data_IF_039612056081
#
_entry.id   IF_039612056081
#
_cell.length_a   1.000
_cell.length_b   1.000
_cell.length_c   1.000
_cell.angle_alpha   90.00
_cell.angle_beta   90.00
_cell.angle_gamma   90.00
#
_symmetry.space_group_name_H-M   'P 1'
#
loop_
_entity.id
_entity.type
_entity.pdbx_description
1 polymer ?
#
# COMPACT_ATOMS: atom_id res chain seq x y z
N UNK A 1 -19.84 55.50 53.56
CA UNK A 1 -19.55 56.51 52.68
C UNK A 1 -19.24 56.38 51.14
N UNK A 2 -20.01 56.08 50.37
CA UNK A 2 -20.02 55.83 49.14
C UNK A 2 -19.57 54.68 48.14
N UNK A 3 -20.80 54.25 47.61
CA UNK A 3 -21.52 53.96 46.22
C UNK A 3 -20.61 54.26 45.38
N UNK A 4 -20.38 53.64 44.48
CA UNK A 4 -20.93 53.57 42.64
C UNK A 4 -20.84 52.21 42.00
N UNK A 5 -21.89 52.01 41.25
CA UNK A 5 -22.42 50.98 40.59
C UNK A 5 -22.12 52.01 39.53
N UNK A 6 -21.89 50.28 38.42
CA UNK A 6 -22.35 50.50 36.96
C UNK A 6 -21.49 49.01 36.42
N UNK A 7 -22.49 48.36 35.37
CA UNK A 7 -23.24 48.27 34.91
C UNK A 7 -22.75 48.14 33.20
N UNK A 8 -23.15 46.74 32.93
CA UNK A 8 -22.73 46.50 31.39
C UNK A 8 -22.97 45.23 31.19
N UNK A 9 -24.07 44.97 31.53
CA UNK A 9 -24.05 43.64 30.31
C UNK A 9 -23.84 43.69 28.95
N UNK A 10 -23.38 43.36 28.38
CA UNK A 10 -22.84 42.72 26.90
C UNK A 10 -22.84 41.00 26.74
N UNK A 11 -24.44 40.91 25.83
CA UNK A 11 -24.55 39.70 25.17
C UNK A 11 -23.72 39.97 24.14
N UNK A 12 -22.93 39.12 23.97
CA UNK A 12 -21.91 38.54 23.37
C UNK A 12 -22.51 37.16 22.86
N UNK A 13 -23.30 36.49 21.68
CA UNK A 13 -24.10 35.09 21.08
C UNK A 13 -22.80 34.81 20.54
N UNK A 14 -22.21 33.73 21.14
CA UNK A 14 -21.44 32.97 20.53
C UNK A 14 -22.07 31.42 19.74
N UNK A 15 -22.10 31.86 18.14
CA UNK A 15 -22.90 30.64 17.43
C UNK A 15 -21.06 30.27 17.18
N UNK A 16 -21.06 28.86 17.02
CA UNK A 16 -20.98 27.98 16.16
C UNK A 16 -19.73 27.16 17.13
N UNK A 17 -20.23 26.12 17.81
CA UNK A 17 -19.87 25.19 18.49
C UNK A 17 -19.51 24.00 17.26
N UNK A 18 -18.80 23.95 16.40
CA UNK A 18 -18.68 22.84 15.37
C UNK A 18 -18.12 21.66 15.93
N UNK A 19 -18.88 20.39 16.32
CA UNK A 19 -18.96 19.33 16.50
C UNK A 19 -17.10 18.87 17.28
N UNK A 20 -16.94 18.71 18.51
CA UNK A 20 -15.54 18.27 18.43
C UNK A 20 -15.77 16.57 18.67
N UNK A 21 -14.69 16.21 17.10
CA UNK A 21 -15.01 14.84 17.16
C UNK A 21 -14.43 13.84 18.34
N UNK A 22 -14.53 12.90 18.61
CA UNK A 22 -14.13 11.97 20.04
C UNK A 22 -12.41 12.55 20.13
N UNK A 23 -12.29 12.72 21.33
CA UNK A 23 -11.05 12.83 21.64
C UNK A 23 -10.29 11.75 21.74
N UNK A 24 -9.45 11.84 20.92
CA UNK A 24 -8.16 10.84 20.16
C UNK A 24 -7.38 10.29 21.53
N UNK A 25 -7.30 9.02 22.05
CA UNK A 25 -6.59 8.73 22.83
C UNK A 25 -5.18 9.13 22.99
N UNK A 26 -4.52 9.61 23.99
CA UNK A 26 -2.48 9.42 23.78
C UNK A 26 -1.96 8.50 23.85
N UNK A 27 -1.03 7.24 23.48
CA UNK A 27 -0.40 6.95 23.43
C UNK A 27 0.09 6.46 24.77
N UNK A 28 0.36 5.97 25.16
CA UNK A 28 1.34 4.99 26.60
C UNK A 28 2.38 5.77 26.31
N UNK A 29 3.04 6.99 27.21
CA UNK A 29 3.54 7.81 27.34
C UNK A 29 3.50 9.53 26.60
N UNK A 30 2.27 9.90 26.13
CA UNK A 30 1.85 10.90 25.69
C UNK A 30 2.18 11.08 24.85
N UNK A 31 2.37 10.11 23.21
CA UNK A 31 2.96 10.42 22.13
C UNK A 31 1.14 10.41 21.37
N UNK A 32 1.03 11.44 20.49
CA UNK A 32 0.05 11.67 20.09
C UNK A 32 0.05 10.97 18.92
N UNK A 33 -0.97 9.76 18.34
CA UNK A 33 -1.10 8.87 17.32
C UNK A 33 -1.55 9.58 16.38
N UNK A 34 -0.82 9.83 15.01
CA UNK A 34 -1.32 10.44 14.05
C UNK A 34 -2.38 10.04 13.40
N UNK A 35 -2.78 10.95 13.08
CA UNK A 35 -3.96 10.87 11.97
C UNK A 35 -3.46 10.35 10.75
N UNK A 36 -3.84 9.03 10.71
CA UNK A 36 -3.23 7.93 9.64
C UNK A 36 -4.09 8.33 8.06
N UNK A 37 -3.77 8.34 7.22
CA UNK A 37 -4.13 9.02 6.04
C UNK A 37 -3.51 8.28 4.54
N UNK A 38 -4.05 7.80 3.32
CA UNK A 38 -3.55 7.23 2.15
C UNK A 38 -4.18 7.47 1.26
N UNK A 39 -3.25 8.01 -0.12
CA UNK A 39 -3.56 8.45 -1.47
C UNK A 39 -2.86 7.84 -2.18
N UNK A 40 -3.01 8.17 -4.01
CA UNK A 40 -2.38 7.57 -4.87
C UNK A 40 -2.59 9.28 -6.00
N UNK A 41 -1.50 9.70 -6.40
CA UNK A 41 -0.98 9.72 -7.35
C UNK A 41 -1.59 9.61 -8.86
N UNK A 42 -2.46 9.63 -9.17
CA UNK A 42 -2.89 8.98 -10.56
C UNK A 42 -2.12 9.44 -11.60
N UNK A 43 -1.40 8.90 -12.32
CA UNK A 43 -0.86 9.90 -13.87
C UNK A 43 -1.03 9.00 -14.90
N UNK A 44 -0.97 9.32 -16.46
CA UNK A 44 -1.41 8.73 -17.91
C UNK A 44 -0.66 9.69 -18.48
N UNK A 45 -0.30 9.11 -19.73
CA UNK A 45 0.71 9.75 -20.67
C UNK A 45 -0.72 10.35 -21.91
N UNK A 46 -0.77 11.50 -21.37
CA UNK A 46 -1.47 12.10 -22.20
C UNK A 46 -0.72 12.80 -23.82
N UNK A 47 -1.92 13.34 -24.62
CA UNK A 47 -1.21 14.36 -25.61
C UNK A 47 -0.07 15.00 -25.60
N UNK A 48 -0.10 15.83 -24.55
CA UNK A 48 0.70 16.83 -24.52
C UNK A 48 2.42 16.38 -23.50
N UNK A 49 1.86 15.05 -22.67
CA UNK A 49 3.11 14.43 -21.93
C UNK A 49 2.26 13.72 -20.88
N UNK A 50 2.95 13.85 -19.89
CA UNK A 50 2.35 13.17 -18.52
C UNK A 50 1.66 14.00 -17.90
N UNK A 51 0.14 13.45 -17.24
CA UNK A 51 -1.10 13.89 -16.75
C UNK A 51 -1.60 13.24 -15.66
N UNK A 52 -1.70 14.28 -14.83
CA UNK A 52 -2.05 13.57 -13.22
C UNK A 52 -3.39 14.39 -13.16
N UNK A 53 -3.94 13.68 -12.14
CA UNK A 53 -5.32 13.83 -11.72
C UNK A 53 -5.83 14.92 -10.58
N UNK A 54 -6.42 15.44 -10.55
CA UNK A 54 -6.44 16.88 -9.07
C UNK A 54 -8.18 16.79 -9.16
N UNK A 55 -8.20 16.97 -7.70
CA UNK A 55 -9.38 17.04 -7.17
C UNK A 55 -9.60 18.56 -6.88
N UNK A 56 -10.88 19.08 -6.97
CA UNK A 56 -11.38 20.46 -6.41
C UNK A 56 -11.89 20.05 -5.47
N UNK A 57 -11.70 20.61 -4.18
CA UNK A 57 -12.91 20.33 -3.02
C UNK A 57 -13.64 21.96 -2.54
N UNK A 58 -14.76 21.93 -2.84
CA UNK A 58 -15.64 23.25 -2.79
C UNK A 58 -15.17 23.99 -1.14
N UNK A 59 -15.95 22.51 -0.43
CA UNK A 59 -16.19 23.43 1.39
C UNK A 59 -14.58 24.58 1.81
N UNK A 60 -13.36 23.61 1.17
CA UNK A 60 -12.10 24.39 0.95
C UNK A 60 -11.68 25.57 -0.06
N UNK A 61 -12.33 25.52 -0.90
CA UNK A 61 -12.04 26.10 -2.22
C UNK A 61 -10.11 25.67 -2.57
N UNK A 62 -9.85 24.63 -2.76
CA UNK A 62 -8.45 24.11 -2.50
C UNK A 62 -8.65 22.80 -4.01
N UNK A 63 -7.40 22.97 -4.50
CA UNK A 63 -7.19 21.63 -5.86
C UNK A 63 -5.80 20.82 -4.71
N UNK A 64 -5.95 19.46 -5.09
CA UNK A 64 -5.39 18.38 -4.25
C UNK A 64 -5.01 17.31 -4.37
N UNK A 65 -4.28 16.26 -4.49
CA UNK A 65 -4.64 15.07 -4.84
C UNK A 65 -5.32 14.02 -4.41
N UNK A 66 -5.66 12.95 -4.76
CA UNK A 66 -6.87 12.13 -4.15
C UNK A 66 -6.44 11.53 -2.56
N UNK A 67 -7.31 12.09 -1.80
CA UNK A 67 -6.53 10.74 -0.83
C UNK A 67 -7.09 11.43 0.83
N UNK A 68 -7.59 10.35 1.24
CA UNK A 68 -8.45 10.50 2.59
C UNK A 68 -7.86 9.76 4.01
N UNK A 69 -8.81 9.58 5.30
CA UNK A 69 -8.46 9.18 6.25
C UNK A 69 -8.24 7.55 6.51
N UNK A 70 -7.50 6.51 6.73
CA UNK A 70 -7.85 5.34 7.03
C UNK A 70 -8.93 5.02 7.78
N UNK A 71 -9.99 3.84 7.78
CA UNK A 71 -10.70 3.80 8.72
C UNK A 71 -10.33 2.94 9.55
N UNK A 72 -10.68 2.53 10.75
CA UNK A 72 -10.11 1.37 11.88
C UNK A 72 -9.80 0.48 11.09
N UNK A 73 -8.64 0.18 11.32
CA UNK A 73 -7.95 -1.25 11.06
C UNK A 73 -7.78 -1.52 9.42
N UNK A 74 -7.98 -0.18 8.97
CA UNK A 74 -7.85 -0.69 7.23
C UNK A 74 -6.39 -0.36 7.10
N UNK A 75 -6.50 -1.29 5.87
CA UNK A 75 -4.45 -0.97 5.15
C UNK A 75 -4.15 -0.61 4.42
N UNK A 76 -3.17 0.53 4.67
CA UNK A 76 -3.25 1.65 3.73
C UNK A 76 -3.55 1.18 2.43
N UNK A 77 -3.23 0.31 1.88
CA UNK A 77 -2.82 0.15 0.58
C UNK A 77 -4.55 0.24 -0.01
N UNK A 78 -5.38 -0.74 0.79
CA UNK A 78 -6.86 -0.53 1.00
C UNK A 78 -7.66 0.72 0.93
N UNK A 79 -6.72 1.28 1.68
CA UNK A 79 -7.55 2.56 2.00
C UNK A 79 -7.26 3.60 1.11
N UNK A 80 -5.99 3.69 0.54
CA UNK A 80 -5.63 4.39 -1.04
C UNK A 80 -6.59 4.06 -2.34
N UNK A 81 -6.61 2.90 -2.12
CA UNK A 81 -7.60 2.57 -3.71
C UNK A 81 -9.13 3.31 -3.46
N UNK A 82 -9.37 2.65 -2.08
CA UNK A 82 -10.90 3.09 -1.90
C UNK A 82 -10.96 4.69 -1.61
N UNK A 83 -9.67 5.77 -0.79
CA UNK A 83 -10.36 6.94 -1.59
C UNK A 83 -10.03 7.38 -2.91
N UNK A 84 -9.49 6.94 -3.59
CA UNK A 84 -9.00 6.99 -4.96
C UNK A 84 -10.17 6.76 -5.54
N UNK A 85 -10.88 5.93 -5.45
CA UNK A 85 -12.23 5.45 -6.06
C UNK A 85 -13.28 6.54 -6.03
N UNK A 86 -13.57 6.74 -4.44
CA UNK A 86 -14.33 7.58 -3.47
C UNK A 86 -14.36 9.17 -3.97
N UNK A 87 -13.08 9.34 -4.31
CA UNK A 87 -13.15 11.32 -4.54
C UNK A 87 -12.54 11.07 -6.24
N UNK A 88 -12.93 10.27 -7.01
CA UNK A 88 -12.42 10.06 -8.74
C UNK A 88 -13.12 9.59 -9.17
N UNK A 89 -13.75 8.51 -8.80
CA UNK A 89 -14.74 7.33 -9.65
C UNK A 89 -13.65 6.75 -10.42
N UNK A 90 -12.93 6.88 -10.63
CA UNK A 90 -10.99 5.93 -11.51
C UNK A 90 -10.95 5.09 -10.33
N UNK A 91 -11.03 3.36 -11.10
CA UNK A 91 -9.96 2.63 -10.47
C UNK A 91 -8.38 2.47 -10.27
N UNK A 92 -7.47 2.96 -9.22
CA UNK A 92 -5.96 2.92 -9.56
C UNK A 92 -5.62 1.39 -9.36
N UNK A 93 -4.18 1.61 -10.70
CA UNK A 93 -3.42 -0.07 -10.41
C UNK A 93 -2.18 0.73 -9.48
N UNK A 94 -1.90 0.05 -8.44
CA UNK A 94 -1.05 1.15 -7.36
C UNK A 94 0.51 0.82 -8.08
N UNK A 95 1.39 1.56 -8.56
CA UNK A 95 2.33 1.45 -8.62
C UNK A 95 3.61 1.33 -7.50
N UNK A 96 4.89 2.42 -7.53
CA UNK A 96 5.99 2.39 -6.97
C UNK A 96 5.23 3.36 -5.71
N UNK A 97 5.60 3.15 -4.05
CA UNK A 97 5.45 3.72 -3.36
C UNK A 97 6.09 5.01 -3.08
N UNK A 98 5.46 6.30 -3.44
CA UNK A 98 6.35 7.78 -2.97
C UNK A 98 6.18 8.05 -1.27
N UNK A 99 7.43 8.59 -1.12
CA UNK A 99 7.67 9.25 0.23
C UNK A 99 6.39 9.68 1.04
N UNK A 100 6.10 8.92 2.58
CA UNK A 100 5.22 9.31 3.24
C UNK A 100 5.41 11.20 3.55
N UNK A 101 3.92 11.75 3.79
CA UNK A 101 3.75 12.88 4.24
C UNK A 101 3.60 12.77 5.47
N UNK A 102 4.47 13.68 6.26
CA UNK A 102 4.09 14.53 7.53
C UNK A 102 3.93 15.89 7.91
N UNK A 103 2.83 16.06 8.16
CA UNK A 103 2.17 17.62 8.77
C UNK A 103 1.46 17.76 9.62
N UNK A 104 1.14 18.79 10.23
CA UNK A 104 0.42 19.11 11.35
C UNK A 104 -1.01 19.50 10.58
N UNK A 105 -2.29 19.08 10.66
CA UNK A 105 -3.48 18.85 10.52
C UNK A 105 -4.57 19.56 11.85
N UNK A 106 -5.06 20.63 12.10
CA UNK A 106 -5.55 21.28 13.00
C UNK A 106 -4.73 21.19 14.24
N UNK A 107 -3.31 21.89 14.08
CA UNK A 107 -2.62 21.28 15.37
C UNK A 107 -2.48 19.39 15.72
N UNK A 108 -2.92 18.67 14.89
CA UNK A 108 -2.56 17.43 14.99
C UNK A 108 -1.51 16.64 14.25
N UNK A 109 -0.98 15.74 14.61
CA UNK A 109 0.07 14.96 13.41
C UNK A 109 -0.55 14.31 12.54
N UNK A 110 -0.60 14.40 11.33
CA UNK A 110 -1.15 13.98 10.52
C UNK A 110 -0.15 13.22 9.24
N UNK A 111 -0.20 11.83 8.81
CA UNK A 111 0.59 10.42 8.51
C UNK A 111 -0.21 10.56 7.10
N UNK A 112 0.21 10.66 5.79
CA UNK A 112 -0.18 10.16 4.30
C UNK A 112 0.43 8.91 3.56
N UNK A 113 0.21 8.15 3.36
CA UNK A 113 0.78 7.12 2.81
C UNK A 113 0.81 7.15 1.37
N UNK A 114 1.67 7.02 0.10
CA UNK A 114 1.34 7.61 -1.35
C UNK A 114 1.79 6.71 -1.32
N UNK A 115 1.20 6.59 -3.27
CA UNK A 115 1.76 5.46 -4.51
C UNK A 115 1.61 6.39 -5.43
N UNK A 116 2.50 6.39 -6.73
CA UNK A 116 2.36 6.01 -7.99
C UNK A 116 0.78 5.58 -8.27
N UNK A 117 0.20 6.00 -9.29
CA UNK A 117 -0.70 4.57 -9.61
C UNK A 117 -1.13 5.41 -11.46
N UNK A 118 -1.62 4.20 -11.73
CA UNK A 118 -1.75 4.19 -13.13
C UNK A 118 -3.61 3.73 -12.75
N UNK A 119 -4.57 3.86 -13.97
CA UNK A 119 -6.00 3.59 -13.91
C UNK A 119 -6.19 2.14 -14.34
N UNK A 120 -6.88 1.41 -13.79
CA UNK A 120 -7.81 -0.17 -14.18
C UNK A 120 -7.98 -0.15 -16.04
N UNK A 121 -8.58 0.78 -16.61
CA UNK A 121 -8.78 1.55 -17.68
C UNK A 121 -8.00 2.51 -18.20
N UNK A 122 -7.47 2.76 -18.97
CA UNK A 122 -6.28 3.73 -19.54
C UNK A 122 -7.27 4.92 -20.37
N UNK A 123 -7.83 4.26 -21.01
CA UNK A 123 -8.67 5.37 -22.11
C UNK A 123 -10.08 5.45 -21.28
N UNK A 124 -10.45 5.22 -19.93
CA UNK A 124 -11.80 5.60 -18.95
C UNK A 124 -11.69 7.40 -18.91
N UNK A 125 -12.70 8.15 -19.19
CA UNK A 125 -12.55 9.52 -19.36
C UNK A 125 -13.13 9.46 -17.98
N UNK A 126 -13.02 10.50 -17.01
CA UNK A 126 -13.67 11.40 -15.89
C UNK A 126 -15.25 10.92 -15.97
N UNK A 127 -15.91 10.03 -15.05
CA UNK A 127 -17.20 10.00 -15.07
C UNK A 127 -17.52 10.34 -13.71
N UNK A 128 -17.52 11.45 -12.76
CA UNK A 128 -17.58 11.46 -11.31
C UNK A 128 -18.99 12.71 -11.40
N UNK A 129 -19.67 11.98 -10.68
CA UNK A 129 -20.56 13.03 -10.16
C UNK A 129 -20.39 13.80 -9.05
N UNK A 130 -20.13 15.21 -9.08
CA UNK A 130 -19.98 15.80 -8.10
C UNK A 130 -20.94 16.02 -6.76
N UNK A 131 -20.46 15.90 -5.84
CA UNK A 131 -20.58 15.44 -4.61
C UNK A 131 -20.37 16.75 -3.29
N UNK A 132 -20.73 16.83 -1.93
CA UNK A 132 -20.14 17.80 -0.98
C UNK A 132 -18.69 17.96 -0.80
N UNK A 133 -17.99 16.52 -0.92
CA UNK A 133 -16.28 16.76 -0.76
C UNK A 133 -15.53 17.26 -1.56
N UNK A 134 -16.25 16.66 -3.07
CA UNK A 134 -15.32 16.81 -4.36
C UNK A 134 -16.20 17.03 -5.77
N UNK A 135 -16.23 18.44 -6.27
CA UNK A 135 -16.89 19.11 -7.15
C UNK A 135 -16.69 18.87 -8.58
N UNK A 136 -15.05 18.42 -8.78
CA UNK A 136 -14.77 18.36 -9.66
C UNK A 136 -13.29 17.56 -9.94
N UNK A 137 -13.06 16.65 -10.91
CA UNK A 137 -11.98 15.87 -11.03
C UNK A 137 -11.35 16.01 -12.26
N UNK A 138 -9.88 16.50 -12.58
CA UNK A 138 -9.69 16.75 -13.72
C UNK A 138 -8.27 15.45 -14.22
N UNK A 139 -8.04 16.03 -15.50
CA UNK A 139 -6.85 15.41 -15.91
C UNK A 139 -5.94 16.85 -16.25
N UNK A 140 -5.01 16.96 -15.66
CA UNK A 140 -4.10 18.11 -15.37
C UNK A 140 -1.96 18.01 -16.26
N UNK A 141 -2.02 18.51 -17.44
CA UNK A 141 -0.38 18.44 -17.16
C UNK A 141 0.16 18.55 -15.97
N UNK A 142 1.52 17.81 -15.81
CA UNK A 142 1.64 17.47 -14.76
C UNK A 142 2.68 19.27 -14.36
N UNK A 143 2.47 20.05 -15.24
CA UNK A 143 3.53 20.97 -14.88
C UNK A 143 2.56 22.31 -14.65
N UNK A 144 1.37 21.66 -15.15
CA UNK A 144 0.03 23.19 -14.66
C UNK A 144 -0.36 22.56 -12.90
N UNK A 145 -0.20 21.72 -13.26
CA UNK A 145 -0.95 20.67 -11.68
C UNK A 145 -0.24 21.36 -10.63
N UNK A 146 1.08 21.77 -10.69
CA UNK A 146 1.98 21.70 -9.79
C UNK A 146 1.88 23.26 -9.33
N UNK A 147 1.10 23.89 -10.07
CA UNK A 147 0.92 25.09 -9.93
C UNK A 147 -0.19 25.61 -9.65
N UNK A 148 -1.79 24.80 -9.76
CA UNK A 148 -2.44 24.35 -9.36
C UNK A 148 -2.94 24.15 -8.12
N UNK A 149 -1.99 23.05 -7.52
CA UNK A 149 -1.96 22.78 -6.04
C UNK A 149 -1.76 23.67 -5.04
N UNK A 150 -3.12 24.03 -4.21
CA UNK A 150 -2.86 24.64 -3.38
C UNK A 150 -1.76 24.28 -2.17
N UNK A 151 -1.58 23.11 -2.16
CA UNK A 151 -0.45 22.94 -0.59
C UNK A 151 1.01 22.45 -1.30
N UNK A 152 1.84 23.31 -0.95
CA UNK A 152 3.36 22.74 -0.68
C UNK A 152 3.70 21.04 -0.45
N UNK A 153 2.77 20.71 0.15
CA UNK A 153 3.25 19.04 0.66
C UNK A 153 2.00 18.02 -0.54
N UNK A 154 1.42 18.32 -1.56
CA UNK A 154 0.66 17.85 -1.86
C UNK A 154 2.00 18.35 -3.47
N UNK A 155 2.52 19.36 -3.77
CA UNK A 155 3.21 20.09 -4.81
C UNK A 155 4.44 18.58 -4.52
N UNK A 156 5.08 18.51 -3.32
CA UNK A 156 6.06 17.72 -2.96
C UNK A 156 5.93 16.33 -3.38
N UNK A 157 4.68 15.80 -3.42
CA UNK A 157 4.30 14.43 -3.72
C UNK A 157 4.35 14.36 -5.36
N UNK A 158 4.22 15.30 -6.32
CA UNK A 158 4.11 15.41 -7.81
C UNK A 158 6.18 15.42 -7.83
N UNK A 159 6.58 15.99 -6.94
CA UNK A 159 8.42 16.14 -7.07
C UNK A 159 8.77 14.62 -6.89
N UNK A 160 8.60 14.10 -5.86
CA UNK A 160 8.80 12.64 -5.26
C UNK A 160 8.49 12.07 -6.54
N UNK A 161 7.33 12.10 -7.06
CA UNK A 161 6.89 11.01 -8.64
C UNK A 161 7.64 11.47 -9.73
N UNK A 162 7.98 12.79 -9.89
CA UNK A 162 9.21 13.21 -11.37
C UNK A 162 10.25 13.01 -10.97
N UNK A 163 10.94 12.31 -9.75
CA UNK A 163 12.22 11.98 -9.37
C UNK A 163 12.73 10.82 -9.58
N UNK A 164 11.47 10.12 -9.63
CA UNK A 164 12.24 8.76 -10.23
C UNK A 164 11.12 8.03 -11.40
N UNK A 165 11.19 6.59 -11.46
CA UNK A 165 10.31 5.85 -12.84
C UNK A 165 8.99 5.95 -12.32
N UNK A 166 8.11 6.79 -13.66
CA UNK A 166 6.62 6.42 -13.42
C UNK A 166 6.37 5.01 -13.63
N UNK A 167 6.83 4.20 -14.73
CA UNK A 167 6.33 2.71 -14.64
C UNK A 167 7.01 1.74 -14.09
N UNK A 168 6.21 1.36 -13.81
CA UNK A 168 7.31 0.07 -12.61
C UNK A 168 6.02 -1.02 -12.89
N UNK A 169 6.97 -2.27 -12.59
CA UNK A 169 5.48 -3.39 -11.64
C UNK A 169 6.57 -4.24 -10.62
N UNK A 170 5.17 -4.64 -9.85
CA UNK A 170 5.36 -5.02 -8.06
C UNK A 170 5.87 -6.58 -8.70
N UNK A 171 6.90 -6.71 -7.73
CA UNK A 171 7.16 -8.44 -7.13
C UNK A 171 7.26 -8.34 -5.64
N UNK A 172 6.22 -9.41 -5.59
CA UNK A 172 5.65 -9.37 -4.35
C UNK A 172 6.20 -10.62 -3.25
N UNK A 173 6.40 -10.76 -2.91
CA UNK A 173 7.08 -11.43 -1.77
C UNK A 173 6.50 -11.61 0.22
N UNK A 174 5.58 -12.46 -0.25
CA UNK A 174 5.10 -13.27 0.58
C UNK A 174 5.00 -14.30 1.75
N UNK A 175 5.16 -14.14 2.61
CA UNK A 175 5.57 -15.67 3.68
C UNK A 175 4.51 -15.82 4.05
N UNK A 176 3.99 -17.34 3.65
CA UNK A 176 2.53 -17.73 4.22
C UNK A 176 1.92 -17.20 5.28
N UNK A 177 0.45 -16.93 5.28
CA UNK A 177 -0.22 -17.06 6.55
C UNK A 177 0.03 -18.01 7.53
N UNK A 178 -0.79 -18.14 8.84
CA UNK A 178 -0.74 -18.66 10.38
C UNK A 178 -0.96 -20.18 9.37
N UNK A 179 -0.30 -20.94 10.17
CA UNK A 179 -0.54 -22.81 9.91
C UNK A 179 -0.49 -23.35 11.22
N UNK A 180 -0.49 -23.06 12.59
CA UNK A 180 -0.32 -23.65 13.55
C UNK A 180 0.96 -24.11 14.18
N UNK A 181 1.32 -25.22 14.68
CA UNK A 181 2.21 -24.96 15.75
C UNK A 181 2.82 -26.39 14.92
N UNK A 182 3.80 -26.37 14.33
CA UNK A 182 4.64 -27.17 13.57
C UNK A 182 4.55 -28.72 14.19
N UNK A 183 5.04 -28.53 15.47
CA UNK A 183 5.34 -29.59 16.55
C UNK A 183 4.01 -30.47 16.76
N UNK A 184 2.68 -30.05 16.59
CA UNK A 184 1.38 -30.55 16.59
C UNK A 184 0.93 -31.48 15.47
N UNK A 185 1.93 -31.30 14.24
CA UNK A 185 1.47 -31.53 12.95
C UNK A 185 2.15 -33.33 13.13
N UNK A 186 1.31 -34.38 12.84
CA UNK A 186 2.05 -35.45 12.83
C UNK A 186 1.66 -36.30 11.22
N UNK A 187 1.11 -35.54 10.55
CA UNK A 187 1.90 -36.15 9.14
C UNK A 187 2.93 -34.64 7.88
N UNK A 188 2.55 -35.48 7.03
CA UNK A 188 4.10 -34.88 6.03
C UNK A 188 3.51 -33.02 5.91
N UNK A 189 4.41 -32.43 6.43
CA UNK A 189 4.69 -30.98 6.70
C UNK A 189 4.46 -29.87 5.40
N UNK A 190 4.09 -30.61 3.98
CA UNK A 190 4.30 -29.93 3.04
C UNK A 190 2.36 -29.86 2.76
N UNK A 191 1.96 -30.90 3.96
CA UNK A 191 0.24 -31.43 3.80
C UNK A 191 -0.34 -30.21 5.00
N UNK A 192 0.56 -29.48 5.83
CA UNK A 192 -0.12 -28.88 6.73
C UNK A 192 -0.83 -27.36 6.32
N UNK A 193 -2.31 -27.19 6.59
CA UNK A 193 -3.36 -26.71 6.11
C UNK A 193 -2.99 -24.78 7.12
N UNK A 194 -3.61 -23.95 6.24
CA UNK A 194 -3.77 -22.76 7.47
C UNK A 194 -4.67 -23.20 9.08
N UNK A 195 -4.55 -22.79 9.64
CA UNK A 195 -5.34 -22.79 10.95
C UNK A 195 -6.38 -21.78 10.63
N UNK A 196 -6.91 -21.49 11.44
CA UNK A 196 -8.61 -20.31 11.76
C UNK A 196 -7.90 -18.93 11.41
N UNK A 197 -7.17 -18.50 11.90
CA UNK A 197 -6.37 -17.43 12.08
C UNK A 197 -5.58 -16.91 10.59
N UNK A 198 -5.29 -17.96 9.83
CA UNK A 198 -4.70 -17.83 8.52
C UNK A 198 -5.38 -17.83 7.52
N UNK A 199 -6.89 -18.73 7.65
CA UNK A 199 -8.02 -18.54 6.42
C UNK A 199 -8.47 -17.11 6.84
N UNK A 200 -8.88 -16.71 7.99
CA UNK A 200 -9.44 -15.15 7.91
C UNK A 200 -8.84 -14.32 7.76
N UNK A 201 -7.06 -14.52 7.58
CA UNK A 201 -6.35 -13.27 6.90
C UNK A 201 -5.77 -13.94 5.13
N UNK A 202 -6.29 -15.00 5.32
CA UNK A 202 -6.50 -15.16 3.43
C UNK A 202 -7.44 -14.10 3.11
N UNK A 203 -8.33 -14.51 3.48
CA UNK A 203 -9.94 -13.76 3.05
C UNK A 203 -9.48 -11.97 3.19
N UNK A 204 -8.48 -11.48 3.43
CA UNK A 204 -8.13 -10.18 3.38
C UNK A 204 -7.07 -9.71 2.28
N UNK A 205 -6.19 -11.14 1.85
CA UNK A 205 -5.48 -10.54 0.52
C UNK A 205 -5.75 -10.36 -0.82
N UNK A 206 -6.94 -11.22 -1.42
CA UNK A 206 -7.19 -10.68 -2.56
C UNK A 206 -7.32 -8.60 -2.80
N UNK A 207 -8.00 -7.68 -1.97
CA UNK A 207 -8.20 -6.76 -2.22
C UNK A 207 -6.84 -5.96 -2.14
N UNK A 208 -5.78 -6.26 -0.75
CA UNK A 208 -4.20 -5.84 -0.85
C UNK A 208 -3.29 -6.08 -2.21
N UNK A 209 -3.88 -7.78 -2.99
CA UNK A 209 -2.72 -8.03 -3.77
C UNK A 209 -3.32 -7.34 -5.10
N UNK A 210 -4.77 -7.23 -5.19
CA UNK A 210 -5.30 -6.82 -6.17
C UNK A 210 -5.29 -5.21 -6.47
N UNK A 211 -4.69 -4.50 -5.44
CA UNK A 211 -4.18 -3.39 -5.40
C UNK A 211 -3.27 -3.14 -6.62
N UNK A 212 -2.39 -3.80 -6.78
CA UNK A 212 -1.60 -4.03 -7.77
C UNK A 212 -1.67 -4.11 -9.40
N UNK A 213 -2.73 -4.33 -9.66
CA UNK A 213 -3.09 -4.75 -11.03
C UNK A 213 -3.38 -6.42 -11.07
N UNK A 214 -3.63 -7.21 -10.47
CA UNK A 214 -3.89 -8.41 -10.67
C UNK A 214 -2.72 -9.04 -10.51
N UNK A 215 -1.88 -9.45 -9.80
CA UNK A 215 -0.36 -9.96 -10.07
C UNK A 215 -0.37 -11.74 -10.47
N UNK A 216 -0.03 -11.76 -11.07
CA UNK A 216 0.03 -13.49 -11.26
C UNK A 216 1.18 -14.37 -10.03
N UNK A 217 0.40 -15.36 -9.90
CA UNK A 217 0.97 -16.28 -8.55
C UNK A 217 1.61 -17.56 -8.90
N UNK A 218 2.84 -17.60 -8.29
CA UNK A 218 3.75 -18.13 -7.88
C UNK A 218 4.29 -19.04 -6.39
N UNK A 219 3.81 -20.38 -6.16
CA UNK A 219 3.78 -20.45 -4.91
C UNK A 219 4.63 -21.74 -4.96
N UNK A 220 5.11 -21.45 -3.19
CA UNK A 220 5.46 -22.81 -2.59
C UNK A 220 4.61 -24.46 -3.33
N UNK A 221 5.39 -25.99 -3.24
CA UNK A 221 4.10 -26.79 -3.03
C UNK A 221 3.43 -27.27 -1.76
N UNK A 222 3.66 -26.76 -0.54
CA UNK A 222 2.91 -26.51 0.71
C UNK A 222 1.52 -26.48 0.49
N UNK A 223 1.03 -26.91 1.09
CA UNK A 223 -0.36 -26.38 1.15
C UNK A 223 -0.86 -25.17 1.91
N UNK A 224 -0.36 -24.90 3.05
CA UNK A 224 -0.38 -23.34 3.57
C UNK A 224 0.04 -22.52 2.83
N UNK A 225 1.14 -22.28 1.86
CA UNK A 225 1.48 -21.41 0.75
C UNK A 225 0.23 -21.08 -0.21
N UNK A 226 -0.41 -22.05 -0.63
CA UNK A 226 -1.58 -22.73 -1.74
C UNK A 226 -2.96 -21.78 -1.06
N UNK A 227 -3.05 -22.46 -0.31
CA UNK A 227 -4.25 -22.01 0.65
C UNK A 227 -4.28 -19.99 1.05
N UNK A 228 -3.16 -19.66 1.67
CA UNK A 228 -2.52 -18.38 1.58
C UNK A 228 -3.12 -17.64 0.28
N UNK A 229 -2.76 -18.05 -0.79
CA UNK A 229 -3.11 -17.80 -2.35
C UNK A 229 -4.52 -18.04 -2.42
N UNK A 230 -5.40 -18.82 -1.97
CA UNK A 230 -6.60 -19.18 -2.69
C UNK A 230 -7.63 -18.50 -3.17
N UNK A 231 -8.19 -17.93 -1.70
CA UNK A 231 -9.32 -16.37 -2.10
C UNK A 231 -8.67 -15.33 -3.11
N UNK A 232 -7.17 -14.98 -3.34
CA UNK A 232 -6.77 -14.16 -4.18
C UNK A 232 -7.28 -14.38 -5.78
N UNK A 233 -6.63 -15.93 -6.09
CA UNK A 233 -6.28 -16.58 -7.20
C UNK A 233 -7.93 -17.06 -7.69
N UNK A 234 -8.66 -17.55 -6.67
CA UNK A 234 -10.60 -17.72 -7.38
C UNK A 234 -11.18 -16.11 -7.28
N UNK A 235 -10.95 -15.39 -6.39
CA UNK A 235 -11.83 -13.99 -6.90
C UNK A 235 -11.22 -13.14 -8.05
N UNK A 236 -10.00 -13.22 -8.71
CA UNK A 236 -9.31 -12.62 -9.91
C UNK A 236 -9.00 -13.36 -11.14
N UNK A 237 -9.68 -14.72 -10.55
CA UNK A 237 -9.55 -15.67 -12.08
C UNK A 237 -7.87 -15.79 -12.19
N UNK A 238 -6.70 -15.78 -11.38
CA UNK A 238 -5.58 -15.75 -11.40
C UNK A 238 -4.72 -17.45 -11.52
N UNK A 239 -4.34 -17.73 -12.43
CA UNK A 239 -3.83 -19.23 -12.23
C UNK A 239 -2.59 -18.71 -11.51
N UNK A 240 -2.38 -20.14 -10.76
CA UNK A 240 -1.60 -20.32 -10.06
C UNK A 240 -0.26 -21.59 -10.60
N UNK A 241 1.10 -20.97 -10.62
CA UNK A 241 2.04 -22.01 -10.91
C UNK A 241 2.79 -22.36 -9.60
N UNK A 242 3.10 -23.79 -9.28
CA UNK A 242 4.05 -24.62 -8.41
C UNK A 242 5.25 -24.52 -8.62
N UNK A 243 6.22 -24.08 -7.35
CA UNK A 243 7.35 -23.88 -8.50
C UNK A 243 8.33 -24.07 -7.36
N UNK A 244 8.46 -25.89 -7.06
CA UNK A 244 9.06 -26.20 -6.39
C UNK A 244 10.48 -26.27 -5.39
N UNK A 245 11.18 -24.98 -6.51
CA UNK A 245 12.38 -24.50 -5.48
C UNK A 245 11.81 -23.65 -4.38
N UNK A 246 10.72 -22.93 -4.16
CA UNK A 246 10.33 -21.69 -3.39
C UNK A 246 9.98 -22.97 -1.70
N UNK A 247 9.69 -24.88 -1.64
CA UNK A 247 9.45 -25.39 -1.20
C UNK A 247 10.79 -25.81 0.14
N UNK A 248 10.45 -25.20 0.91
CA UNK A 248 11.72 -25.91 2.38
C UNK A 248 11.70 -27.26 1.79
N UNK A 249 12.49 -27.81 2.16
CA UNK A 249 13.51 -29.22 2.42
C UNK A 249 14.19 -29.00 3.64
N UNK A 250 14.00 -29.47 4.98
CA UNK A 250 14.88 -29.16 5.87
C UNK A 250 15.95 -30.56 5.69
N UNK A 251 17.20 -30.15 5.87
CA UNK A 251 18.13 -31.58 6.06
C UNK A 251 18.03 -31.81 7.15
N UNK A 252 18.98 -33.09 7.63
CA UNK A 252 19.40 -33.87 8.75
C UNK A 252 19.93 -32.58 9.92
N UNK A 253 20.43 -31.77 9.26
CA UNK A 253 20.92 -30.77 10.25
C UNK A 253 20.14 -29.66 10.69
N UNK A 254 18.86 -29.44 10.21
CA UNK A 254 17.82 -28.38 10.01
C UNK A 254 18.34 -27.05 9.17
N UNK A 255 18.99 -27.46 8.25
CA UNK A 255 19.51 -26.31 7.47
C UNK A 255 18.45 -26.11 6.30
N UNK A 256 17.94 -24.87 5.62
CA UNK A 256 17.11 -25.18 4.87
C UNK A 256 18.32 -25.88 3.45
N UNK A 257 17.23 -26.73 2.58
CA UNK A 257 17.72 -27.06 1.29
C UNK A 257 17.60 -26.41 -0.18
N UNK A 258 18.16 -26.24 -1.09
CA UNK A 258 17.73 -26.11 -2.13
C UNK A 258 17.60 -24.50 -2.52
N UNK A 259 18.57 -23.83 -1.66
CA UNK A 259 18.57 -22.03 -1.11
C UNK A 259 18.94 -21.38 -2.86
N UNK A 260 20.00 -22.01 -3.60
CA UNK A 260 20.44 -21.46 -4.66
C UNK A 260 19.18 -21.64 -5.42
N UNK A 261 18.88 -22.54 -5.92
CA UNK A 261 17.36 -22.85 -6.69
C UNK A 261 16.62 -22.16 -6.19
N UNK A 262 16.37 -21.51 -5.11
CA UNK A 262 15.15 -20.66 -4.59
C UNK A 262 15.68 -19.56 -5.59
N UNK A 263 16.94 -18.97 -4.50
CA UNK A 263 17.36 -17.68 -5.69
C UNK A 263 17.52 -17.63 -6.71
N UNK A 264 17.89 -18.77 -7.66
CA UNK A 264 17.64 -18.55 -9.07
C UNK A 264 15.95 -18.70 -10.00
N UNK A 265 15.36 -19.23 -9.42
CA UNK A 265 14.18 -19.34 -9.20
C UNK A 265 13.20 -17.83 -9.34
N UNK A 266 13.83 -17.65 -8.22
CA UNK A 266 13.38 -15.97 -8.03
C UNK A 266 14.31 -14.95 -8.81
N UNK A 267 15.44 -15.58 -9.12
CA UNK A 267 15.84 -13.94 -10.31
C UNK A 267 15.48 -14.49 -11.58
N UNK A 268 15.08 -15.78 -12.15
CA UNK A 268 13.48 -16.25 -12.90
C UNK A 268 12.23 -14.66 -13.34
N UNK A 269 11.80 -15.19 -11.99
CA UNK A 269 10.70 -14.06 -11.72
C UNK A 269 11.09 -12.38 -11.54
N UNK A 270 12.20 -12.38 -11.44
CA UNK A 270 12.52 -10.83 -11.43
C UNK A 270 12.72 -10.66 -12.93
N UNK A 271 13.00 -11.25 -13.33
CA UNK A 271 13.75 -11.13 -15.21
C UNK A 271 12.43 -11.40 -16.33
N UNK A 272 11.47 -11.46 -15.78
CA UNK A 272 10.38 -11.84 -16.19
C UNK A 272 9.49 -10.49 -16.48
N UNK A 273 9.94 -9.61 -15.42
CA UNK A 273 9.04 -8.09 -15.79
C UNK A 273 8.07 -8.11 -16.17
N UNK A 274 7.01 -8.84 -14.62
CA UNK A 274 5.44 -8.74 -15.00
C UNK A 274 5.31 -8.39 -13.27
N UNK A 275 4.35 -7.96 -13.07
CA UNK A 275 3.86 -8.11 -11.43
C UNK A 275 3.26 -9.46 -11.09
N UNK A 276 3.80 -9.91 -9.80
CA UNK A 276 3.94 -11.34 -9.55
C UNK A 276 3.83 -11.54 -8.10
N UNK A 277 3.23 -12.25 -7.78
CA UNK A 277 3.03 -12.83 -6.25
C UNK A 277 3.69 -14.21 -5.77
N UNK A 278 4.83 -13.95 -5.46
CA UNK A 278 5.84 -15.26 -4.91
C UNK A 278 5.06 -15.83 -3.17
N UNK A 279 4.48 -16.89 -2.96
CA UNK A 279 4.09 -17.37 -1.64
C UNK A 279 5.09 -17.91 -1.26
N UNK A 280 6.04 -17.98 -0.22
CA UNK A 280 7.27 -18.87 0.05
C UNK A 280 7.60 -18.83 2.15
N UNK A 281 8.19 -19.16 2.34
CA UNK A 281 8.78 -20.14 3.91
C UNK A 281 9.48 -18.96 4.62
N UNK A 282 9.39 -18.51 5.93
CA UNK A 282 10.29 -17.48 6.27
C UNK A 282 11.54 -17.72 6.30
N UNK A 283 12.27 -19.12 6.07
CA UNK A 283 13.56 -19.31 6.08
C UNK A 283 14.11 -18.97 4.51
N UNK A 284 13.27 -18.71 3.29
CA UNK A 284 14.14 -18.83 2.34
C UNK A 284 13.51 -16.98 2.09
N UNK A 285 12.46 -16.53 2.20
CA UNK A 285 12.17 -14.83 2.77
C UNK A 285 13.88 -14.18 2.29
N UNK A 286 14.96 -13.79 3.87
CA UNK A 286 15.83 -12.88 3.59
C UNK A 286 16.78 -13.54 2.39
N UNK A 287 16.61 -14.68 1.81
CA UNK A 287 17.78 -15.30 1.06
C UNK A 287 17.34 -14.39 -0.58
N UNK A 288 15.87 -14.80 -0.91
CA UNK A 288 15.45 -14.66 -1.70
C UNK A 288 15.35 -12.70 -1.68
N UNK A 289 15.13 -12.07 -0.99
CA UNK A 289 14.73 -10.65 -0.67
C UNK A 289 16.59 -10.03 -1.05
N UNK A 290 17.29 -10.64 -0.31
CA UNK A 290 19.00 -10.10 -0.48
C UNK A 290 19.43 -10.32 -2.20
N UNK A 291 18.69 -11.36 -2.78
CA UNK A 291 18.91 -11.95 -4.27
C UNK A 291 18.20 -10.39 -5.05
N UNK A 292 17.37 -10.11 -4.53
CA UNK A 292 16.45 -9.06 -5.53
C UNK A 292 17.27 -7.96 -5.39
N UNK A 293 17.60 -7.96 -4.18
CA UNK A 293 18.54 -6.57 -3.91
C UNK A 293 19.67 -6.24 -4.33
N UNK A 294 20.89 -7.04 -4.23
CA UNK A 294 21.67 -7.73 -4.86
C UNK A 294 21.55 -6.94 -6.32
N UNK A 295 20.37 -8.31 -7.24
CA UNK A 295 20.06 -7.97 -8.80
C UNK A 295 20.16 -6.77 -8.82
N UNK A 296 19.46 -5.71 -8.30
CA UNK A 296 18.59 -4.63 -8.52
C UNK A 296 19.37 -3.29 -8.23
N UNK A 297 20.61 -3.52 -7.77
CA UNK A 297 21.68 -2.65 -7.46
C UNK A 297 21.21 -1.92 -6.21
N UNK A 298 20.87 -2.54 -5.04
CA UNK A 298 20.31 -1.66 -4.05
C UNK A 298 21.25 -2.46 -3.19
N UNK A 299 21.68 -1.19 -1.82
CA UNK A 299 22.14 -1.61 -0.64
C UNK A 299 21.18 -2.10 0.42
N UNK A 300 21.28 -3.33 1.17
CA UNK A 300 20.49 -3.75 2.08
C UNK A 300 21.71 -3.91 3.65
N UNK A 301 21.00 -3.24 4.53
CA UNK A 301 21.27 -3.19 5.90
C UNK A 301 20.76 -3.97 7.13
N UNK A 302 19.14 -4.16 6.66
CA UNK A 302 18.47 -4.65 7.41
C UNK A 302 17.74 -5.86 7.42
N UNK A 303 17.12 -6.22 8.38
CA UNK A 303 16.58 -7.48 8.89
C UNK A 303 15.29 -8.17 7.44
N UNK A 304 15.44 -8.56 6.60
CA UNK A 304 14.78 -9.07 5.84
C UNK A 304 13.88 -10.22 6.02
N UNK A 305 14.05 -10.51 7.64
CA UNK A 305 12.73 -11.38 7.61
C UNK A 305 11.93 -11.05 7.72
N UNK A 306 10.72 -11.83 7.35
CA UNK A 306 9.04 -11.45 7.71
C UNK A 306 8.38 -12.43 8.60
N UNK A 307 7.09 -11.77 9.78
CA UNK A 307 6.36 -12.49 9.88
C UNK A 307 5.66 -13.43 9.14
N UNK A 308 4.49 -14.36 9.69
CA UNK A 308 3.54 -15.13 8.98
C UNK A 308 2.80 -14.25 8.77
N UNK A 309 2.14 -14.09 7.31
CA UNK A 309 1.31 -12.50 6.82
C UNK A 309 1.70 -11.47 6.42
N UNK A 310 3.02 -11.41 6.35
CA UNK A 310 3.89 -10.44 6.34
C UNK A 310 4.33 -10.07 4.77
N UNK A 311 4.54 -8.99 3.73
CA UNK A 311 5.25 -9.90 2.65
C UNK A 311 5.84 -8.00 1.92
N UNK A 312 6.83 -8.19 1.65
CA UNK A 312 7.93 -6.78 1.15
C UNK A 312 7.13 -7.03 -0.86
N UNK A 313 7.04 -5.89 -0.98
CA UNK A 313 6.65 -5.69 -2.54
C UNK A 313 7.92 -4.81 -2.98
N UNK A 314 8.82 -5.09 -4.19
CA UNK A 314 9.81 -4.81 -4.62
C UNK A 314 9.32 -4.28 -5.94
N UNK A 315 9.25 -3.01 -6.21
CA UNK A 315 9.07 -1.93 -7.61
C UNK A 315 10.05 -2.34 -8.53
N UNK A 316 10.40 -3.07 -9.60
CA UNK A 316 11.08 -2.85 -10.26
C UNK A 316 10.89 -2.24 -11.72
N UNK A 317 11.84 -1.11 -12.06
CA UNK A 317 11.61 -0.33 -13.65
C UNK A 317 11.28 -1.10 -14.72
N UNK A 318 10.25 -0.52 -15.61
CA UNK A 318 10.10 -1.30 -16.63
C UNK A 318 11.24 -1.40 -17.59
N UNK A 319 11.98 -0.57 -17.66
CA UNK A 319 12.93 0.07 -18.45
C UNK A 319 14.62 -0.39 -18.15
N UNK A 320 14.75 -1.21 -17.22
CA UNK A 320 15.86 -1.34 -16.96
C UNK A 320 16.44 -2.45 -15.47
N UNK A 321 15.57 -2.74 -15.41
CA UNK A 321 15.73 -3.34 -13.87
C UNK A 321 16.27 -3.29 -13.01
N UNK A 322 16.41 -1.97 -12.33
CA UNK A 322 16.55 -1.42 -11.56
C UNK A 322 15.67 -1.48 -9.92
N UNK A 323 16.16 -1.07 -9.12
CA UNK A 323 15.41 -0.83 -7.63
C UNK A 323 14.14 0.24 -7.72
N UNK A 324 12.79 1.03 -7.94
CA UNK A 324 12.30 1.77 -7.88
C UNK A 324 11.85 2.49 -6.10
N UNK A 325 10.81 0.93 -5.54
CA UNK A 325 11.12 1.33 -4.49
C UNK A 325 10.54 -0.22 -3.35
N UNK A 326 10.95 0.20 -2.46
CA UNK A 326 10.83 -1.50 -1.89
C UNK A 326 9.35 -1.00 -0.15
N UNK A 327 8.42 -1.94 -0.45
CA UNK A 327 7.53 -1.53 1.00
C UNK A 327 7.32 -3.10 1.84
N UNK A 328 7.08 -2.89 2.58
CA UNK A 328 6.97 -4.04 3.64
C UNK A 328 5.68 -3.60 4.57
N UNK A 329 4.49 -4.82 4.12
CA UNK A 329 3.76 -4.77 4.57
C UNK A 329 2.98 -6.23 5.46
N UNK A 330 2.01 -6.14 6.46
CA UNK A 330 1.74 -7.26 7.03
C UNK A 330 -0.22 -7.58 6.76
N UNK A 331 -0.60 -8.24 6.33
CA UNK A 331 -2.29 -8.13 6.36
C UNK A 331 -2.67 -7.87 7.51
N UNK A 332 -2.50 -7.81 8.22
CA UNK A 332 -3.35 -6.76 9.28
C UNK A 332 -2.48 -5.94 9.55
N UNK A 333 -3.08 -4.79 9.22
CA UNK A 333 -2.85 -3.35 9.93
C UNK A 333 -2.67 -3.04 11.27
#
# INVERSE_FOLDING_TARGET
MSTVQNGGDVEGSVEGAHGAGPLRETAVGGYLEPIRAAGALLWREGPGGTEIVLVRRPDRADWSLPKGKLKSREHAVTGAVREVVEETGLIPVLGRRLPPQRYLKDGWPKQVEWWAATTADPAAGIDYPPNEEVDLVEWVPVEEARDRLTYDHDVRVVDNFLAGPATTFPVILLRHLSAGDKGAWTDDDLLRPLDGTGRADALALPRVLGAYGRPRVVTSAAARCTESLLPYTVEYDVPTRTERAFTIRSSSNGSPYGVEEAREAFARVLAEGRPTVVCTHGELVPQLMAEALTRLGAPFSQQLGLRKGSFWVVHVTAEGGGLAAVERHAVRA
#
